data_IF_582853542944
#
_entry.id   IF_582853542944
#
_cell.length_a   1.000
_cell.length_b   1.000
_cell.length_c   1.000
_cell.angle_alpha   90.00
_cell.angle_beta   90.00
_cell.angle_gamma   90.00
#
_symmetry.space_group_name_H-M   'P 1'
#
loop_
_entity.id
_entity.type
_entity.pdbx_description
1 polymer ?
#
# COMPACT_ATOMS: atom_id res chain seq x y z
N UNK A 1 -21.68 15.01 7.93
CA UNK A 1 -22.73 14.77 9.26
C UNK A 1 -21.94 13.89 10.24
N UNK A 2 -22.07 14.62 11.26
CA UNK A 2 -21.33 14.20 12.22
C UNK A 2 -22.46 12.99 13.43
N UNK A 3 -21.71 11.79 12.93
CA UNK A 3 -22.56 10.34 13.44
C UNK A 3 -23.44 9.82 12.82
N UNK A 4 -23.81 9.52 11.49
CA UNK A 4 -24.37 8.53 11.44
C UNK A 4 -24.40 7.27 12.11
N UNK A 5 -25.41 7.45 12.34
CA UNK A 5 -25.55 5.61 13.43
C UNK A 5 -25.21 4.49 12.89
N UNK A 6 -24.51 3.86 13.44
CA UNK A 6 -23.95 2.29 12.65
C UNK A 6 -24.90 1.30 11.66
N UNK A 7 -26.63 1.74 12.64
CA UNK A 7 -27.54 1.31 11.72
C UNK A 7 -28.33 1.49 10.71
N UNK A 8 -27.44 3.12 10.09
CA UNK A 8 -28.20 4.13 9.32
C UNK A 8 -26.79 3.81 7.98
N UNK A 9 -26.29 3.51 8.05
CA UNK A 9 -25.31 3.19 6.65
C UNK A 9 -26.00 2.92 5.73
N UNK A 10 -26.42 3.85 4.71
CA UNK A 10 -26.66 2.80 3.55
C UNK A 10 -25.85 3.07 1.95
N UNK A 11 -24.46 4.13 2.45
CA UNK A 11 -23.55 3.83 1.07
C UNK A 11 -23.01 2.51 0.89
N UNK A 12 -23.05 1.68 1.49
CA UNK A 12 -22.52 0.03 1.04
C UNK A 12 -21.89 -0.04 -0.60
N UNK A 13 -22.49 0.72 -1.60
CA UNK A 13 -21.88 0.65 -2.78
C UNK A 13 -21.00 1.68 -3.34
N UNK A 14 -20.63 2.91 -2.09
CA UNK A 14 -20.10 4.36 -2.53
C UNK A 14 -18.11 3.96 -2.01
N UNK A 15 -17.93 2.74 -1.15
CA UNK A 15 -16.76 2.58 -0.70
C UNK A 15 -15.73 2.88 -1.54
N UNK A 16 -14.44 3.62 -1.53
CA UNK A 16 -13.56 3.48 -2.41
C UNK A 16 -12.41 2.36 -1.94
N UNK A 17 -11.58 1.15 -2.92
CA UNK A 17 -11.02 0.51 -2.93
C UNK A 17 -9.66 0.60 -2.03
N UNK A 18 -9.29 1.48 -1.72
CA UNK A 18 -8.53 2.07 -0.96
C UNK A 18 -7.48 0.57 -0.36
N UNK A 19 -6.11 0.84 -0.50
CA UNK A 19 -5.73 0.22 0.32
C UNK A 19 -5.42 0.54 2.06
N UNK A 20 -5.90 -0.17 2.71
CA UNK A 20 -5.67 -0.11 4.14
C UNK A 20 -4.32 -0.03 4.92
N UNK A 21 -3.96 0.36 6.23
CA UNK A 21 -2.89 0.84 7.08
C UNK A 21 -2.33 -0.64 7.26
N UNK A 22 -2.71 -1.51 7.54
CA UNK A 22 -2.45 -2.81 7.28
C UNK A 22 -1.00 -3.08 5.93
N UNK A 23 -1.65 -2.86 4.86
CA UNK A 23 -0.82 -2.92 3.88
C UNK A 23 0.83 -2.25 4.16
N UNK A 24 1.07 -1.20 4.65
CA UNK A 24 1.78 -0.39 4.74
C UNK A 24 2.34 -0.53 6.26
N UNK A 25 1.92 -1.32 7.00
CA UNK A 25 2.40 -1.77 8.89
C UNK A 25 1.55 -0.77 9.37
N UNK A 26 0.59 -1.69 10.07
CA UNK A 26 -0.38 -1.17 10.75
C UNK A 26 0.34 0.09 12.41
N UNK A 27 0.99 -0.46 12.60
CA UNK A 27 1.46 0.21 13.70
C UNK A 27 2.46 1.28 13.44
N UNK A 28 3.18 0.91 12.48
CA UNK A 28 5.11 1.37 12.05
C UNK A 28 4.88 1.63 10.32
N UNK A 29 3.88 2.58 9.88
CA UNK A 29 3.57 2.43 8.52
C UNK A 29 4.66 3.26 7.17
N UNK A 30 5.99 1.93 7.10
CA UNK A 30 7.14 2.31 6.75
C UNK A 30 7.11 1.31 5.15
N UNK A 31 6.50 0.78 4.88
CA UNK A 31 6.60 -0.26 4.27
C UNK A 31 6.77 0.05 2.76
N UNK A 32 5.48 1.04 2.24
CA UNK A 32 5.78 1.75 1.05
C UNK A 32 7.19 2.75 1.11
N UNK A 33 7.40 3.49 1.64
CA UNK A 33 8.99 4.34 2.17
C UNK A 33 9.59 3.58 2.13
N UNK A 34 10.13 2.49 2.33
CA UNK A 34 11.20 1.55 1.95
C UNK A 34 10.75 0.89 0.29
N UNK A 35 9.68 0.81 -0.11
CA UNK A 35 9.45 0.49 -1.03
C UNK A 35 9.69 1.85 -2.04
N UNK A 36 9.76 2.65 -1.51
CA UNK A 36 9.89 4.14 -2.83
C UNK A 36 11.51 4.12 -2.75
N UNK A 37 11.96 4.07 -1.65
CA UNK A 37 13.66 3.90 -1.72
C UNK A 37 14.37 3.06 -2.23
N UNK A 38 13.60 1.83 -2.39
CA UNK A 38 14.11 0.47 -3.62
C UNK A 38 14.05 0.46 -4.88
N UNK A 39 12.76 1.48 -5.21
CA UNK A 39 12.27 1.46 -6.53
C UNK A 39 13.82 2.74 -7.16
N UNK A 40 13.63 3.44 -6.42
CA UNK A 40 14.58 4.48 -7.06
C UNK A 40 16.12 4.00 -6.59
N UNK A 41 16.35 2.93 -6.30
CA UNK A 41 17.73 2.04 -6.13
C UNK A 41 18.07 3.07 -4.76
N UNK A 42 17.79 3.63 -4.10
CA UNK A 42 18.54 4.01 -2.88
C UNK A 42 18.59 3.08 -1.63
N UNK A 43 19.49 2.08 -1.67
CA UNK A 43 19.29 1.61 -0.75
C UNK A 43 20.21 1.64 0.41
N UNK A 44 20.09 2.47 0.75
CA UNK A 44 21.18 2.49 1.88
C UNK A 44 20.10 3.46 2.32
N UNK A 45 19.11 4.62 1.62
CA UNK A 45 18.33 5.06 2.46
C UNK A 45 17.12 3.51 2.73
N UNK A 46 16.76 2.75 2.15
CA UNK A 46 15.70 1.77 2.08
C UNK A 46 16.34 0.92 3.39
N UNK A 47 17.77 0.34 3.93
CA UNK A 47 18.03 0.10 5.12
C UNK A 47 17.91 0.82 6.50
N UNK A 48 18.44 1.99 6.25
CA UNK A 48 17.66 3.27 7.31
C UNK A 48 16.58 3.07 7.64
N UNK A 49 15.50 3.43 6.49
CA UNK A 49 14.22 3.07 7.21
C UNK A 49 13.68 2.29 7.20
N UNK A 50 13.57 1.04 7.25
CA UNK A 50 14.23 0.23 8.00
C UNK A 50 14.08 -0.06 9.36
N UNK A 51 15.19 -0.05 9.78
CA UNK A 51 15.75 -0.10 10.98
C UNK A 51 15.71 0.91 11.90
N UNK A 52 15.52 2.31 11.29
CA UNK A 52 15.82 3.12 12.29
C UNK A 52 14.53 4.29 12.33
N UNK A 53 13.43 3.52 11.79
CA UNK A 53 11.86 4.70 11.23
C UNK A 53 11.29 4.56 12.90
N UNK A 54 10.70 4.88 13.22
CA UNK A 54 10.13 5.19 14.24
C UNK A 54 8.75 5.40 14.13
N UNK A 55 7.36 5.44 15.03
CA UNK A 55 6.23 6.11 14.89
C UNK A 55 5.69 5.69 16.40
N UNK A 56 4.72 6.83 16.30
CA UNK A 56 4.47 7.28 17.71
C UNK A 56 3.48 5.65 18.08
N UNK A 57 3.42 5.08 17.52
CA UNK A 57 2.72 3.59 18.71
C UNK A 57 3.73 2.74 18.82
N UNK A 58 4.86 2.65 18.29
CA UNK A 58 6.00 1.86 18.63
C UNK A 58 6.39 2.27 20.26
N UNK A 59 6.83 0.88 21.11
CA UNK A 59 7.10 1.15 22.30
C UNK A 59 8.05 1.72 22.65
N UNK A 60 8.58 2.83 23.68
CA UNK A 60 9.43 3.48 23.95
C UNK A 60 10.99 2.72 24.08
N UNK A 61 10.73 1.06 24.74
CA UNK A 61 11.85 0.64 23.91
C UNK A 61 12.37 -0.15 22.90
N UNK A 62 11.89 -0.23 21.95
CA UNK A 62 11.88 -0.35 20.45
C UNK A 62 12.12 1.25 19.55
N UNK A 63 11.84 2.10 20.36
CA UNK A 63 12.12 3.31 19.79
C UNK A 63 13.36 3.82 19.72
N UNK A 64 14.04 3.66 21.55
CA UNK A 64 15.32 3.85 21.99
C UNK A 64 16.32 2.84 20.70
N UNK A 65 15.71 1.47 20.86
CA UNK A 65 16.98 0.83 20.02
C UNK A 65 17.14 0.97 18.41
N UNK A 66 15.62 1.48 18.23
CA UNK A 66 15.82 2.14 16.36
C UNK A 66 16.62 3.70 16.52
N UNK A 67 16.49 4.14 17.66
CA UNK A 67 17.09 5.61 17.32
C UNK A 67 18.79 5.30 17.50
N UNK A 68 19.14 3.91 18.29
CA UNK A 68 20.63 3.13 18.51
C UNK A 68 20.96 3.11 16.92
N UNK A 69 20.26 2.20 16.40
CA UNK A 69 19.90 1.93 15.00
C UNK A 69 20.37 3.14 13.60
N UNK A 70 20.10 4.56 14.35
CA UNK A 70 20.00 5.20 13.29
C UNK A 70 21.94 5.59 12.99
N UNK A 71 22.72 5.08 13.43
CA UNK A 71 24.28 5.52 13.44
C UNK A 71 24.77 3.80 13.02
N UNK A 72 25.24 3.46 11.85
CA UNK A 72 26.09 2.36 11.53
C UNK A 72 27.16 1.73 12.33
N UNK A 73 27.66 2.74 13.02
CA UNK A 73 28.72 2.50 14.62
C UNK A 73 27.89 2.08 15.11
N UNK A 74 27.13 1.80 15.71
CA UNK A 74 26.11 1.41 16.89
C UNK A 74 25.83 -0.47 16.53
N UNK A 75 25.68 -1.02 14.93
CA UNK A 75 25.19 -1.93 14.42
C UNK A 75 25.19 -3.24 15.06
N UNK A 76 27.03 -3.35 15.92
CA UNK A 76 27.71 -4.16 16.91
C UNK A 76 27.04 -4.20 17.80
N UNK A 77 26.58 -2.99 18.80
CA UNK A 77 26.14 -3.06 19.66
C UNK A 77 24.65 -3.50 19.17
N UNK A 78 23.73 -2.96 18.82
CA UNK A 78 22.29 -3.13 18.72
C UNK A 78 21.52 -4.46 18.22
N UNK A 79 22.67 -5.39 17.64
CA UNK A 79 22.20 -6.46 16.87
C UNK A 79 22.50 -7.66 18.39
N UNK A 80 22.88 -7.17 19.56
CA UNK A 80 23.00 -7.89 21.13
C UNK A 80 21.87 -7.34 21.88
N UNK A 81 21.56 -6.31 21.93
CA UNK A 81 20.27 -5.85 22.43
C UNK A 81 18.74 -6.12 21.31
N UNK A 82 18.82 -6.35 20.50
CA UNK A 82 17.99 -6.20 19.22
C UNK A 82 16.64 -7.90 20.07
N UNK A 83 15.44 -7.02 20.36
CA UNK A 83 14.77 -8.45 20.53
C UNK A 83 14.11 -9.47 19.57
N UNK A 84 13.89 -11.19 19.92
CA UNK A 84 14.01 -11.93 19.29
C UNK A 84 12.65 -11.48 17.76
N UNK A 85 11.58 -10.93 17.89
CA UNK A 85 10.71 -10.75 17.43
C UNK A 85 11.67 -9.65 15.82
N UNK A 86 12.28 -9.17 16.00
CA UNK A 86 12.75 -8.20 14.99
C UNK A 86 13.66 -9.09 14.17
N UNK A 87 12.81 -10.37 13.39
CA UNK A 87 14.11 -11.21 13.11
C UNK A 87 14.56 -10.49 11.20
N UNK A 88 13.62 -9.93 10.88
CA UNK A 88 14.33 -9.23 9.62
C UNK A 88 15.09 -8.12 10.11
N UNK A 89 14.85 -7.50 10.92
CA UNK A 89 16.08 -6.23 10.94
C UNK A 89 17.24 -6.66 11.54
N UNK A 90 17.19 -8.52 12.60
CA UNK A 90 18.32 -8.80 12.98
C UNK A 90 19.08 -9.68 11.21
N UNK A 91 18.64 -9.88 10.35
CA UNK A 91 18.80 -10.17 9.26
C UNK A 91 19.87 -9.25 9.05
N UNK A 92 19.38 -7.85 8.70
CA UNK A 92 20.09 -7.02 7.90
C UNK A 92 21.19 -6.13 8.83
N UNK A 93 21.01 -6.40 9.88
CA UNK A 93 22.10 -5.50 10.80
C UNK A 93 23.51 -6.53 10.63
N UNK A 94 23.09 -8.25 10.45
CA UNK A 94 24.19 -9.02 10.47
C UNK A 94 24.89 -8.65 9.04
N UNK A 95 24.48 -8.66 7.95
CA UNK A 95 24.66 -8.45 6.82
C UNK A 95 25.70 -7.41 6.54
N UNK A 96 24.61 -5.99 7.27
CA UNK A 96 25.26 -5.06 7.26
C UNK A 96 26.65 -4.84 7.79
N UNK A 97 26.91 -5.39 9.30
CA UNK A 97 27.84 -5.73 9.78
C UNK A 97 29.37 -6.38 9.23
N UNK A 98 28.99 -7.82 8.39
CA UNK A 98 29.58 -8.58 7.90
C UNK A 98 30.12 -8.29 6.88
N UNK A 99 29.27 -6.68 5.61
CA UNK A 99 29.42 -6.83 4.03
C UNK A 99 29.50 -5.27 4.04
N UNK A 100 28.84 -4.92 5.00
CA UNK A 100 28.18 -3.16 4.49
C UNK A 100 28.03 -2.63 3.58
N UNK A 101 27.38 -3.42 2.66
CA UNK A 101 26.61 -3.66 1.47
C UNK A 101 25.13 -3.45 1.75
N UNK A 102 23.89 -2.66 1.77
CA UNK A 102 22.97 -2.22 2.11
C UNK A 102 22.04 -2.88 0.61
N UNK A 103 22.72 -3.49 -0.48
CA UNK A 103 21.94 -4.10 -1.60
C UNK A 103 22.32 -5.79 -1.03
N UNK A 104 23.10 -5.78 -0.66
CA UNK A 104 23.44 -7.18 -0.42
C UNK A 104 22.82 -7.92 1.30
N UNK A 105 22.61 -7.05 1.80
CA UNK A 105 21.71 -7.39 3.32
C UNK A 105 20.12 -6.83 2.54
N UNK A 106 19.71 -6.29 1.81
CA UNK A 106 18.53 -6.60 1.34
C UNK A 106 17.95 -8.01 0.95
N UNK A 107 19.14 -8.15 -0.17
CA UNK A 107 18.60 -9.76 -0.87
C UNK A 107 18.91 -10.71 -0.20
N UNK A 108 18.95 -10.57 1.07
CA UNK A 108 19.01 -11.88 1.68
C UNK A 108 17.61 -12.10 2.93
N UNK A 109 16.73 -11.14 2.52
CA UNK A 109 15.63 -11.09 3.17
C UNK A 109 14.40 -12.12 2.34
N UNK A 110 13.56 -12.47 2.97
CA UNK A 110 12.96 -13.08 1.97
C UNK A 110 12.09 -12.85 0.85
N UNK A 111 11.97 -13.35 -0.64
CA UNK A 111 11.43 -13.12 -1.62
C UNK A 111 10.20 -12.14 -1.38
N UNK A 112 9.35 -12.61 -0.50
CA UNK A 112 7.98 -11.98 -0.52
C UNK A 112 8.03 -11.14 0.17
N UNK A 113 8.80 -10.46 1.61
CA UNK A 113 8.83 -9.59 2.20
C UNK A 113 9.85 -8.33 1.37
N UNK A 114 10.50 -9.09 0.07
CA UNK A 114 11.20 -7.93 -0.55
C UNK A 114 9.88 -7.41 -1.67
N UNK A 115 9.83 -8.41 -2.38
CA UNK A 115 8.00 -8.32 -2.86
C UNK A 115 7.11 -7.21 -2.58
N UNK A 116 6.71 -7.05 -0.79
CA UNK A 116 5.98 -6.70 -0.24
C UNK A 116 6.18 -5.16 -0.35
N UNK A 117 7.27 -4.80 -0.38
CA UNK A 117 7.82 -2.97 0.21
C UNK A 117 7.44 -2.58 -1.44
N UNK A 118 8.02 -3.08 -2.93
CA UNK A 118 8.05 -2.68 -4.04
C UNK A 118 6.14 -2.81 -4.57
N UNK A 119 5.24 -3.74 -3.63
CA UNK A 119 3.70 -3.85 -3.88
C UNK A 119 3.18 -2.71 -2.98
N UNK A 120 3.68 -2.29 -1.78
CA UNK A 120 3.31 -1.58 -0.95
C UNK A 120 3.91 -0.14 -1.46
N UNK A 121 4.62 0.17 -2.31
CA UNK A 121 4.58 1.34 -3.03
C UNK A 121 4.07 1.43 -4.00
N UNK A 122 3.48 0.79 -5.33
CA UNK A 122 2.61 0.30 -6.17
C UNK A 122 1.01 0.91 -5.19
N UNK A 123 0.22 0.19 -4.36
CA UNK A 123 -0.36 0.39 -3.45
C UNK A 123 -0.29 2.09 -3.17
N UNK A 124 0.65 2.60 -2.94
CA UNK A 124 0.49 4.01 -2.20
C UNK A 124 0.17 5.16 -3.00
N UNK A 125 0.62 4.53 -4.48
CA UNK A 125 0.47 5.81 -5.16
C UNK A 125 -1.36 5.00 -5.91
N UNK A 126 -1.51 3.50 -6.00
CA UNK A 126 -2.92 4.16 -6.20
C UNK A 126 -3.73 4.34 -5.48
N UNK A 127 -3.39 4.65 -3.78
CA UNK A 127 -4.53 5.18 -3.01
C UNK A 127 -4.31 6.65 -3.46
N UNK A 128 -3.27 7.27 -3.42
CA UNK A 128 -2.78 8.60 -4.44
C UNK A 128 -3.28 9.02 -5.26
N UNK A 129 -3.98 8.18 -6.53
CA UNK A 129 -4.07 8.41 -7.45
C UNK A 129 -5.82 8.66 -7.30
N UNK A 130 -6.32 7.73 -6.63
CA UNK A 130 -8.20 7.48 -6.19
C UNK A 130 -8.16 9.17 -5.28
N UNK A 131 -7.28 9.51 -4.51
CA UNK A 131 -7.61 10.72 -3.81
C UNK A 131 -7.81 11.93 -5.08
N UNK A 132 -6.53 12.19 -5.46
CA UNK A 132 -6.19 12.98 -6.57
C UNK A 132 -7.38 13.13 -7.79
N UNK A 133 -7.87 11.89 -8.02
CA UNK A 133 -9.21 11.97 -9.22
C UNK A 133 -10.49 12.45 -8.51
N UNK A 134 -10.80 12.19 -7.51
CA UNK A 134 -11.61 12.68 -6.45
C UNK A 134 -11.58 14.08 -6.31
N UNK A 135 -10.37 14.52 -5.85
CA UNK A 135 -10.54 16.07 -5.86
C UNK A 135 -10.43 16.38 -6.84
N UNK A 136 -10.62 16.20 -8.35
CA UNK A 136 -10.40 17.06 -9.43
C UNK A 136 -11.77 16.77 -9.82
N UNK A 137 -13.07 15.72 -9.47
CA UNK A 137 -14.31 15.86 -9.48
C UNK A 137 -14.26 14.51 -10.44
N UNK A 138 -13.53 13.29 -10.70
CA UNK A 138 -13.47 12.78 -11.56
C UNK A 138 -14.47 11.66 -10.96
N UNK A 139 -15.58 10.90 -12.05
CA UNK A 139 -16.23 9.81 -11.49
C UNK A 139 -16.00 8.36 -10.96
N UNK A 140 -15.59 7.96 -10.12
CA UNK A 140 -15.01 7.00 -10.13
C UNK A 140 -15.48 5.33 -9.55
N UNK A 141 -17.28 5.80 -9.12
CA UNK A 141 -18.15 4.61 -8.85
C UNK A 141 -18.57 4.04 -10.20
N UNK A 142 -18.31 4.62 -11.35
CA UNK A 142 -19.28 4.61 -12.73
C UNK A 142 -18.10 4.18 -13.73
N UNK A 143 -17.92 3.55 -14.63
CA UNK A 143 -16.95 3.69 -15.71
C UNK A 143 -17.73 4.41 -16.79
N UNK A 144 -16.66 4.96 -17.56
CA UNK A 144 -17.30 5.80 -18.76
C UNK A 144 -16.37 5.25 -20.14
N UNK A 145 -16.65 5.98 -21.33
CA UNK A 145 -16.12 5.60 -22.44
C UNK A 145 -14.46 5.33 -22.55
N UNK A 146 -13.85 4.82 -23.36
CA UNK A 146 -12.55 4.64 -22.52
C UNK A 146 -12.01 3.83 -21.53
N UNK A 147 -12.67 3.67 -20.63
CA UNK A 147 -12.30 2.92 -19.29
C UNK A 147 -11.80 1.50 -19.53
N UNK A 148 -11.02 0.72 -18.48
CA UNK A 148 -10.51 -0.18 -18.43
C UNK A 148 -11.56 -1.07 -17.08
N UNK A 149 -12.08 -1.81 -17.57
CA UNK A 149 -13.33 -2.55 -16.56
C UNK A 149 -13.21 -3.39 -15.80
N UNK A 150 -13.62 -4.54 -15.08
CA UNK A 150 -13.46 -5.75 -14.79
C UNK A 150 -15.56 -6.14 -14.88
N UNK A 151 -15.20 -7.00 -15.60
CA UNK A 151 -16.88 -7.81 -15.86
C UNK A 151 -17.40 -8.40 -14.55
N UNK A 152 -18.20 -9.39 -14.83
CA UNK A 152 -19.14 -10.00 -13.78
C UNK A 152 -17.93 -11.54 -13.31
N UNK A 153 -16.95 -11.48 -14.14
CA UNK A 153 -16.35 -12.44 -14.20
C UNK A 153 -15.03 -12.05 -13.52
N UNK A 154 -14.70 -11.30 -12.92
CA UNK A 154 -13.87 -10.48 -13.01
C UNK A 154 -12.09 -10.53 -13.89
N UNK A 155 -12.81 -11.11 -15.38
CA UNK A 155 -11.93 -10.21 -15.99
C UNK A 155 -11.82 -8.90 -16.91
N UNK A 156 -10.73 -8.54 -17.25
CA UNK A 156 -10.25 -7.20 -17.55
C UNK A 156 -10.39 -6.89 -19.04
N UNK A 157 -11.40 -5.89 -19.13
CA UNK A 157 -11.54 -5.58 -20.97
C UNK A 157 -11.81 -3.73 -20.66
N UNK A 158 -12.01 -3.96 -21.75
CA UNK A 158 -12.83 -2.45 -21.79
C UNK A 158 -14.36 -1.89 -21.57
N UNK A 159 -14.59 -0.68 -21.22
CA UNK A 159 -16.08 -0.83 -20.64
C UNK A 159 -16.66 -0.80 -22.24
N UNK A 160 -17.61 -1.52 -22.32
CA UNK A 160 -18.31 -1.89 -22.92
C UNK A 160 -20.45 -1.99 -22.95
N UNK A 161 -20.26 -0.63 -21.98
CA UNK A 161 -22.14 0.12 -21.69
C UNK A 161 -22.34 -0.99 -20.62
N UNK A 162 -21.91 -1.94 -20.64
CA UNK A 162 -22.56 -3.00 -19.38
C UNK A 162 -22.44 -2.80 -18.16
N UNK A 163 -23.45 -2.34 -17.18
CA UNK A 163 -23.96 -1.88 -15.87
C UNK A 163 -23.54 -2.56 -14.67
N UNK A 164 -23.41 -4.38 -15.47
CA UNK A 164 -22.34 -5.04 -14.45
C UNK A 164 -20.86 -4.42 -14.29
N UNK A 165 -19.85 -3.92 -15.37
CA UNK A 165 -18.84 -3.69 -15.64
C UNK A 165 -18.37 -2.81 -14.20
N UNK A 166 -17.52 -3.29 -13.07
CA UNK A 166 -16.79 -2.10 -12.45
C UNK A 166 -15.27 -1.59 -13.30
N UNK A 167 -15.55 -0.20 -12.15
CA UNK A 167 -13.82 0.64 -13.27
C UNK A 167 -12.60 0.28 -12.49
N UNK A 168 -11.82 -0.23 -13.53
CA UNK A 168 -10.57 -0.52 -12.72
C UNK A 168 -9.41 0.74 -13.12
N UNK A 169 -8.77 1.08 -12.24
CA UNK A 169 -7.67 2.36 -11.94
C UNK A 169 -5.93 1.26 -12.07
N UNK A 170 -5.32 1.59 -13.65
CA UNK A 170 -4.27 1.19 -13.14
C UNK A 170 -2.93 1.01 -11.97
N UNK A 171 -2.50 0.27 -11.82
CA UNK A 171 -1.72 0.13 -10.88
C UNK A 171 -0.40 -0.02 -11.16
N UNK A 172 0.62 1.10 -10.76
CA UNK A 172 1.84 1.77 -11.28
C UNK A 172 2.68 0.27 -10.87
N UNK A 173 3.75 0.16 -12.15
CA UNK A 173 4.78 -1.04 -12.63
C UNK A 173 5.58 -0.86 -13.89
N UNK A 174 6.28 -1.90 -14.19
CA UNK A 174 7.50 -1.37 -15.97
C UNK A 174 6.64 -1.34 -16.72
N UNK A 175 5.90 -2.12 -17.02
CA UNK A 175 4.38 -2.20 -17.97
C UNK A 175 3.28 -1.84 -17.67
N UNK A 176 3.31 -0.30 -16.82
CA UNK A 176 2.11 0.77 -16.57
C UNK A 176 1.40 0.77 -18.04
N UNK A 177 0.10 0.84 -17.89
CA UNK A 177 -1.08 0.84 -18.72
C UNK A 177 -1.64 2.80 -18.94
N UNK A 178 -1.06 2.98 -19.80
CA UNK A 178 -1.23 4.56 -20.10
C UNK A 178 -2.59 5.03 -20.32
N UNK A 179 -3.06 4.03 -21.42
CA UNK A 179 -4.25 4.48 -21.62
C UNK A 179 -5.47 4.70 -21.28
N UNK A 180 -5.44 5.37 -20.19
CA UNK A 180 -6.56 5.81 -19.25
C UNK A 180 -7.03 7.25 -18.98
N UNK A 181 -7.82 7.43 -18.07
CA UNK A 181 -7.73 9.31 -18.02
C UNK A 181 -7.15 9.12 -16.78
N UNK A 182 -6.68 8.03 -16.24
CA UNK A 182 -6.39 8.36 -14.71
C UNK A 182 -4.77 8.62 -15.08
N UNK A 183 -4.11 8.78 -15.98
CA UNK A 183 -2.74 8.63 -16.72
C UNK A 183 -1.73 10.21 -16.10
N UNK A 184 -2.97 10.64 -16.46
CA UNK A 184 -2.26 12.26 -15.67
C UNK A 184 -2.72 12.74 -14.15
N UNK A 185 -2.94 12.35 -13.86
CA UNK A 185 -2.97 12.28 -12.01
C UNK A 185 -1.41 11.34 -11.72
N UNK A 186 -1.73 10.09 -12.25
CA UNK A 186 -0.51 9.25 -11.96
C UNK A 186 0.90 9.94 -12.63
N UNK A 187 0.94 10.64 -13.91
CA UNK A 187 2.12 10.97 -14.64
C UNK A 187 2.51 12.03 -13.17
N UNK A 188 1.92 13.02 -12.93
CA UNK A 188 1.78 14.42 -12.12
C UNK A 188 2.19 13.20 -10.22
N UNK A 189 1.64 12.70 -9.93
CA UNK A 189 1.94 12.18 -8.91
C UNK A 189 3.09 11.27 -8.79
N UNK A 190 3.89 10.48 -9.80
CA UNK A 190 5.32 9.70 -10.07
C UNK A 190 6.46 11.56 -10.41
N UNK A 191 5.93 12.50 -10.78
CA UNK A 191 6.70 13.66 -10.88
C UNK A 191 7.14 14.09 -9.83
N UNK A 192 6.49 14.28 -9.21
CA UNK A 192 6.17 14.70 -7.78
C UNK A 192 7.20 13.50 -6.71
N UNK A 193 6.72 12.61 -7.06
CA UNK A 193 7.85 10.70 -6.08
C UNK A 193 8.95 10.91 -6.65
N UNK A 194 9.63 11.88 -7.65
CA UNK A 194 10.32 11.60 -8.91
C UNK A 194 10.76 10.12 -8.98
N UNK A 195 9.74 9.39 -9.31
CA UNK A 195 10.27 7.89 -9.88
C UNK A 195 9.20 8.01 -11.42
N UNK A 196 10.33 6.85 -12.34
CA UNK A 196 9.63 6.46 -13.14
C UNK A 196 8.48 5.15 -13.10
N UNK A 197 7.85 4.63 -14.46
CA UNK A 197 7.74 3.41 -14.60
C UNK A 197 8.51 2.28 -14.50
N UNK A 198 10.01 2.49 -15.39
CA UNK A 198 10.78 2.03 -15.69
C UNK A 198 11.31 1.32 -14.31
N UNK A 199 11.63 2.17 -13.38
CA UNK A 199 12.36 2.34 -12.47
C UNK A 199 11.71 0.81 -11.39
N UNK A 200 10.62 0.64 -11.57
CA UNK A 200 9.99 -0.86 -11.12
C UNK A 200 10.48 -1.96 -11.46
N UNK A 201 11.51 -2.27 -12.46
CA UNK A 201 12.29 -3.26 -13.04
C UNK A 201 13.72 -2.96 -12.62
N UNK A 202 13.45 -4.18 -12.32
CA UNK A 202 14.74 -4.50 -11.49
C UNK A 202 15.93 -5.24 -12.26
N UNK A 203 16.61 -5.25 -13.24
CA UNK A 203 17.65 -5.93 -13.84
C UNK A 203 18.22 -6.43 -13.47
N UNK A 204 19.00 -6.17 -12.00
CA UNK A 204 19.88 -7.24 -11.15
C UNK A 204 18.82 -8.55 -10.07
N UNK A 205 18.00 -7.78 -9.98
CA UNK A 205 16.64 -8.55 -8.97
C UNK A 205 15.68 -8.62 -9.67
N UNK A 206 15.60 -9.04 -10.87
CA UNK A 206 14.17 -9.78 -11.67
C UNK A 206 12.84 -9.94 -10.75
N UNK A 207 13.08 -10.93 -9.66
CA UNK A 207 12.31 -11.28 -8.55
C UNK A 207 11.70 -10.31 -8.25
N UNK A 208 12.07 -8.80 -8.04
CA UNK A 208 11.16 -8.17 -7.14
C UNK A 208 10.33 -7.01 -7.97
N UNK A 209 10.74 -7.08 -9.48
CA UNK A 209 10.19 -6.19 -10.48
C UNK A 209 8.58 -6.30 -10.23
N UNK A 210 8.17 -5.41 -10.30
CA UNK A 210 6.59 -5.34 -10.33
C UNK A 210 5.93 -5.08 -11.77
N UNK A 211 5.49 -5.45 -12.12
CA UNK A 211 4.81 -5.14 -13.75
C UNK A 211 3.52 -4.18 -13.88
N UNK A 212 3.07 -4.24 -12.32
CA UNK A 212 2.23 -3.07 -12.32
C UNK A 212 0.64 -4.11 -12.55
N UNK A 213 -0.75 -3.55 -13.14
CA UNK A 213 -2.01 -4.35 -12.94
C UNK A 213 -2.82 -3.10 -12.99
N UNK A 214 -4.36 -3.86 -12.77
CA UNK A 214 -5.43 -3.15 -12.30
C UNK A 214 -6.14 -3.36 -10.70
N UNK A 215 -6.91 -2.70 -10.63
CA UNK A 215 -7.54 -2.72 -9.06
C UNK A 215 -8.81 -1.67 -9.79
N UNK A 216 -10.20 -2.35 -9.12
CA UNK A 216 -11.33 -1.77 -9.20
C UNK A 216 -11.26 -0.39 -8.17
N UNK A 217 -11.73 0.72 -8.98
CA UNK A 217 -11.63 1.79 -8.03
C UNK A 217 -12.77 2.00 -6.74
N UNK A 218 -13.97 1.16 -6.84
CA UNK A 218 -14.62 1.07 -5.58
C UNK A 218 -14.71 -0.40 -5.07
N UNK A 219 -14.90 -0.66 -4.27
CA UNK A 219 -15.98 -1.86 -3.57
C UNK A 219 -16.25 -2.23 -3.67
N UNK A 220 -16.84 -3.67 -4.41
CA UNK A 220 -17.57 -4.20 -4.19
C UNK A 220 -18.73 -5.11 -3.04
N UNK A 221 -19.16 -4.99 -2.38
CA UNK A 221 -19.73 -5.25 -1.42
C UNK A 221 -21.38 -5.75 -1.56
N UNK A 222 -21.60 -6.96 -1.70
CA UNK A 222 -23.03 -7.60 -1.74
C UNK A 222 -23.46 -8.00 -0.25
N UNK A 223 -24.42 -8.28 -0.52
CA UNK A 223 -25.25 -9.24 0.73
C UNK A 223 -24.70 -8.45 2.25
N UNK A 224 -25.19 -7.21 1.86
CA UNK A 224 -24.69 -6.23 3.15
C UNK A 224 -26.04 -6.07 4.73
N UNK A 225 -25.65 -6.26 5.49
CA UNK A 225 -26.90 -6.11 6.63
C UNK A 225 -26.09 -5.61 7.50
N UNK A 226 -26.93 -4.84 8.66
CA UNK A 226 -26.88 -4.63 9.86
C UNK A 226 -27.92 -4.97 10.80
N UNK A 227 -26.99 -5.55 11.80
CA UNK A 227 -28.16 -6.26 13.23
C UNK A 227 -27.59 -5.71 14.64
N UNK A 228 -28.13 -4.50 15.21
CA UNK A 228 -27.42 -3.94 16.06
C UNK A 228 -25.86 -3.49 16.19
N UNK A 229 -25.09 -4.27 16.08
CA UNK A 229 -23.52 -4.01 16.63
C UNK A 229 -22.81 -4.84 15.54
N UNK A 230 -23.51 -5.63 14.68
CA UNK A 230 -22.88 -7.10 13.89
C UNK A 230 -23.06 -6.23 12.42
N UNK A 231 -22.35 -5.80 11.62
CA UNK A 231 -22.29 -6.23 10.17
C UNK A 231 -22.16 -7.25 9.11
N UNK A 232 -22.70 -7.85 8.70
CA UNK A 232 -22.76 -8.60 7.84
C UNK A 232 -22.40 -8.46 5.94
N UNK A 233 -21.52 -8.54 5.57
CA UNK A 233 -21.28 -8.84 3.89
C UNK A 233 -20.14 -9.89 3.13
N UNK A 234 -20.04 -9.34 1.83
CA UNK A 234 -19.43 -10.56 0.75
C UNK A 234 -18.96 -9.10 0.55
N UNK A 235 -17.36 -9.19 -0.26
CA UNK A 235 -16.63 -8.68 -0.74
C UNK A 235 -15.84 -9.04 -1.82
N UNK A 236 -15.63 -8.44 -2.81
CA UNK A 236 -14.65 -8.84 -4.27
C UNK A 236 -13.24 -9.33 -3.56
N UNK A 237 -12.49 -10.22 -4.32
CA UNK A 237 -11.52 -10.48 -4.05
C UNK A 237 -10.29 -9.23 -4.20
N UNK A 238 -9.69 -8.95 -3.49
CA UNK A 238 -8.47 -7.83 -3.26
C UNK A 238 -8.88 -6.28 -2.27
N UNK A 239 -10.15 -6.39 -1.86
CA UNK A 239 -10.90 -5.86 -1.37
C UNK A 239 -10.85 -5.77 0.52
N UNK A 240 -10.61 -4.75 1.31
CA UNK A 240 -10.39 -4.87 2.61
C UNK A 240 -11.96 -5.02 3.68
N UNK A 241 -12.17 -5.28 4.49
CA UNK A 241 -13.50 -5.42 5.42
C UNK A 241 -13.02 -3.76 6.24
N UNK A 242 -11.64 -3.71 6.77
CA UNK A 242 -11.36 -2.68 7.19
C UNK A 242 -11.56 -1.05 6.96
N UNK A 243 -11.85 -1.50 5.58
CA UNK A 243 -12.68 -0.45 4.74
C UNK A 243 -13.87 0.57 4.75
N UNK A 244 -14.33 -1.05 5.10
CA UNK A 244 -16.00 -1.10 5.09
C UNK A 244 -16.29 -0.37 6.16
N UNK A 245 -15.89 -1.10 7.18
CA UNK A 245 -15.84 -0.91 9.04
C UNK A 245 -15.75 0.65 8.88
N UNK A 246 -14.45 1.05 8.44
CA UNK A 246 -14.24 2.30 8.44
C UNK A 246 -14.97 3.36 7.88
N UNK A 247 -15.75 2.99 6.86
CA UNK A 247 -16.44 3.90 6.24
C UNK A 247 -18.14 3.72 6.98
N UNK A 248 -17.78 2.85 7.87
CA UNK A 248 -19.93 2.71 8.07
C UNK A 248 -19.13 3.69 9.85
N UNK A 249 -17.70 3.50 10.37
CA UNK A 249 -17.21 3.96 11.70
C UNK A 249 -17.22 5.34 11.94
N UNK A 250 -16.36 5.77 11.01
CA UNK A 250 -15.67 6.91 10.47
C UNK A 250 -15.51 7.79 12.10
N UNK A 251 -14.41 6.66 12.44
CA UNK A 251 -13.30 7.45 13.62
C UNK A 251 -12.49 8.46 13.53
N UNK A 252 -12.53 8.65 14.43
CA UNK A 252 -11.63 10.15 14.64
C UNK A 252 -10.39 10.14 14.66
N UNK A 253 -9.58 8.76 14.81
CA UNK A 253 -8.65 8.20 14.47
C UNK A 253 -8.46 6.65 14.07
N UNK A 254 -8.62 6.58 13.02
CA UNK A 254 -8.23 5.59 12.46
C UNK A 254 -7.31 4.23 12.54
N UNK A 255 -6.02 4.87 13.05
CA UNK A 255 -5.36 3.82 13.30
C UNK A 255 -5.49 3.26 14.83
N UNK A 256 -5.47 4.41 15.75
CA UNK A 256 -5.86 4.36 16.84
C UNK A 256 -7.39 2.79 17.46
N UNK A 257 -8.32 3.27 16.15
CA UNK A 257 -9.16 2.22 16.14
C UNK A 257 -9.08 1.28 15.12
N UNK A 258 -7.85 0.40 14.99
CA UNK A 258 -7.41 -0.63 14.23
C UNK A 258 -7.92 -0.39 12.46
N UNK A 259 -8.04 0.97 12.10
CA UNK A 259 -8.14 0.37 10.32
C UNK A 259 -6.77 1.21 9.66
#
# INVERSE_FOLDING_TARGET
>A
DPKQSFSDFSEHDRIFNFYGYQRFGSRRPVTHLVGKALVQRRFSDAITLMLSFTSEYDSEENTKIRKFMSDESNYSEALKILPHKMDLERTILQEMIQHGDPKLAFQKLPLSIRRLFVDAYSSFIFNLTVCKAFEYGEELFRPQDGDVCYDKNAKLGKYEMDPSQHLAIPMVGHSYFKKTRFDLHISKILQDEQVSPKDFFFKEMQEISAEGGFRTASILCTNFSIEKNTASFTLQRGSFATMVMREIMKPDDPLGAGF
#
